data_IF_895837904834
#
_entry.id   IF_895837904834
#
_cell.length_a   1.000
_cell.length_b   1.000
_cell.length_c   1.000
_cell.angle_alpha   90.00
_cell.angle_beta   90.00
_cell.angle_gamma   90.00
#
_symmetry.space_group_name_H-M   'P 1'
#
loop_
_entity.id
_entity.type
_entity.pdbx_description
1 polymer ?
#
# COMPACT_ATOMS: atom_id res chain seq x y z
N UNK A 1 7.93 -0.69 54.34
CA UNK A 1 8.55 -0.75 53.34
C UNK A 1 9.01 -2.01 52.32
N UNK A 2 8.78 -1.72 51.10
CA UNK A 2 9.02 -3.20 50.47
C UNK A 2 8.46 -4.32 50.01
N UNK A 3 7.28 -4.06 49.70
CA UNK A 3 6.22 -5.13 48.85
C UNK A 3 5.48 -4.71 47.40
N UNK A 4 6.09 -3.14 47.48
CA UNK A 4 5.41 -2.33 46.08
C UNK A 4 5.81 -2.03 44.86
N UNK A 5 7.22 -2.33 45.30
CA UNK A 5 8.89 -1.72 43.87
C UNK A 5 8.61 -2.90 43.04
N UNK A 6 7.99 -4.24 43.33
CA UNK A 6 8.53 -5.15 42.29
C UNK A 6 7.78 -5.10 40.88
N UNK A 7 6.32 -4.20 40.59
CA UNK A 7 5.87 -4.46 39.82
C UNK A 7 5.97 -3.84 38.27
N UNK A 8 6.89 -3.08 38.54
CA UNK A 8 6.91 -2.06 37.33
C UNK A 8 8.08 -2.59 36.91
N UNK A 9 8.66 -3.34 35.70
CA UNK A 9 9.44 -3.40 34.66
C UNK A 9 9.42 -4.66 33.60
N UNK A 10 8.12 -4.69 33.45
CA UNK A 10 7.75 -5.98 32.04
C UNK A 10 6.52 -5.16 31.00
N UNK A 11 6.87 -3.76 30.90
CA UNK A 11 6.37 -3.11 29.59
C UNK A 11 7.06 -2.78 28.57
N UNK A 12 7.64 -4.33 28.28
CA UNK A 12 8.08 -4.25 26.67
C UNK A 12 7.64 -3.81 25.78
N UNK A 13 7.90 -2.73 24.84
CA UNK A 13 6.98 -1.72 24.04
C UNK A 13 6.50 -3.15 23.05
N UNK A 14 5.62 -3.80 22.97
CA UNK A 14 4.41 -4.30 21.55
C UNK A 14 4.21 -2.93 20.98
N UNK A 15 5.58 -2.06 20.02
CA UNK A 15 5.61 -1.54 19.01
C UNK A 15 4.27 -1.80 18.40
N UNK A 16 3.28 -1.91 17.61
CA UNK A 16 2.31 -1.82 16.40
C UNK A 16 3.76 -1.82 15.42
N UNK A 17 4.47 -2.74 14.85
CA UNK A 17 4.78 -2.54 13.67
C UNK A 17 3.38 -2.20 12.50
N UNK A 18 3.23 -0.66 12.53
CA UNK A 18 2.28 -0.03 10.91
C UNK A 18 3.49 -0.91 10.45
N UNK A 19 2.24 -1.34 9.56
CA UNK A 19 2.71 -1.85 7.83
C UNK A 19 2.40 -0.84 7.27
N UNK A 20 3.62 -0.34 7.00
CA UNK A 20 3.43 0.97 6.14
C UNK A 20 4.18 0.14 4.63
N UNK A 21 3.91 1.36 3.72
CA UNK A 21 4.56 1.11 2.44
C UNK A 21 5.51 1.29 2.60
N UNK A 22 7.02 0.84 2.34
CA UNK A 22 8.40 0.55 2.14
C UNK A 22 8.64 0.96 0.60
N UNK A 23 9.08 2.41 0.50
CA UNK A 23 9.86 3.23 -0.58
C UNK A 23 11.50 2.00 -1.07
N UNK A 24 10.98 1.01 -2.39
CA UNK A 24 11.69 0.48 -3.05
C UNK A 24 12.71 1.50 -3.92
N UNK A 25 12.01 2.41 -4.54
CA UNK A 25 12.71 3.32 -5.30
C UNK A 25 11.77 4.23 -6.08
N UNK A 26 12.63 5.33 -6.24
CA UNK A 26 12.13 6.11 -7.10
C UNK A 26 12.95 6.56 -8.64
N UNK A 27 12.06 7.27 -9.48
CA UNK A 27 12.02 7.79 -10.90
C UNK A 27 11.93 9.35 -10.64
N UNK A 28 12.97 10.17 -11.34
CA UNK A 28 12.29 11.49 -11.36
C UNK A 28 11.86 11.78 -12.89
N UNK A 29 10.82 12.58 -13.30
CA UNK A 29 10.00 12.41 -14.76
C UNK A 29 10.06 13.71 -14.76
N UNK A 30 9.80 14.85 -13.98
CA UNK A 30 9.52 16.18 -14.49
C UNK A 30 10.38 16.86 -13.89
N UNK A 31 11.42 17.81 -14.66
CA UNK A 31 12.28 18.54 -13.76
C UNK A 31 11.41 20.10 -13.20
N UNK A 32 11.60 20.54 -12.17
CA UNK A 32 10.95 22.04 -11.66
C UNK A 32 12.12 22.49 -11.26
N UNK A 33 12.08 24.30 -11.90
CA UNK A 33 13.06 25.06 -11.66
C UNK A 33 12.93 25.72 -10.13
N UNK A 34 11.95 25.29 -9.17
CA UNK A 34 11.99 25.58 -8.13
C UNK A 34 11.36 24.67 -7.17
N UNK A 35 12.10 23.79 -6.71
CA UNK A 35 11.80 22.83 -5.43
C UNK A 35 11.91 21.37 -5.71
N UNK A 36 11.70 19.96 -5.63
CA UNK A 36 11.64 18.49 -5.92
C UNK A 36 11.33 18.61 -7.56
N UNK A 37 11.67 17.46 -8.11
CA UNK A 37 11.28 16.95 -9.35
C UNK A 37 9.77 15.85 -8.85
N UNK A 38 8.99 16.31 -10.29
CA UNK A 38 8.18 15.17 -10.32
C UNK A 38 8.70 13.65 -10.42
N UNK A 39 8.24 12.42 -9.57
CA UNK A 39 8.48 11.36 -9.37
C UNK A 39 7.19 10.54 -9.39
N UNK A 40 7.92 9.16 -10.15
CA UNK A 40 7.40 7.52 -9.65
C UNK A 40 8.12 7.01 -8.62
N UNK A 41 7.22 6.93 -7.28
CA UNK A 41 7.61 6.30 -6.55
C UNK A 41 7.16 4.70 -6.58
N UNK A 42 7.68 3.71 -6.12
CA UNK A 42 7.50 2.35 -6.04
C UNK A 42 7.52 1.99 -4.50
N UNK A 43 6.45 1.83 -3.91
CA UNK A 43 6.40 1.37 -2.91
C UNK A 43 6.03 -0.49 -2.45
N UNK A 44 6.16 -0.88 -1.58
CA UNK A 44 6.27 -2.63 -1.35
C UNK A 44 5.26 -2.69 -0.50
N UNK A 45 3.96 -3.18 0.14
CA UNK A 45 3.90 -3.63 1.07
C UNK A 45 2.93 -4.86 1.43
N UNK A 46 3.18 -5.71 2.45
CA UNK A 46 2.37 -7.00 2.61
C UNK A 46 1.32 -7.31 2.47
N UNK A 47 -0.18 -8.06 1.82
CA UNK A 47 -1.17 -8.49 2.50
C UNK A 47 -1.59 -8.81 3.92
N UNK A 48 -2.38 -7.72 5.02
CA UNK A 48 -2.33 -8.16 6.12
C UNK A 48 -3.06 -9.03 6.93
N UNK A 49 -3.74 -9.93 5.28
CA UNK A 49 -4.67 -11.04 6.13
C UNK A 49 -4.17 -12.55 5.26
N UNK A 50 -3.43 -11.75 4.27
CA UNK A 50 -2.50 -13.28 3.54
C UNK A 50 -1.23 -12.93 2.96
N UNK A 51 -0.70 -14.00 4.18
CA UNK A 51 0.82 -13.99 4.24
C UNK A 51 1.11 -14.67 3.03
N UNK A 52 2.92 -14.17 2.89
CA UNK A 52 3.92 -14.58 1.68
C UNK A 52 3.14 -14.20 0.61
N UNK A 53 2.16 -12.90 0.71
CA UNK A 53 1.91 -12.04 -0.55
C UNK A 53 2.56 -10.67 -0.37
N UNK A 54 3.30 -9.80 -1.19
CA UNK A 54 3.68 -8.23 -1.57
C UNK A 54 3.23 -7.78 -2.86
N UNK A 55 2.99 -6.73 -2.75
CA UNK A 55 2.09 -5.90 -3.82
C UNK A 55 3.24 -4.37 -3.98
N UNK A 56 3.75 -4.34 -5.15
CA UNK A 56 4.56 -3.47 -5.41
C UNK A 56 3.71 -2.25 -5.94
N UNK A 57 3.72 -1.17 -5.24
CA UNK A 57 2.35 -0.19 -6.01
C UNK A 57 3.48 1.19 -6.74
N UNK A 58 3.12 1.11 -7.90
CA UNK A 58 4.20 2.43 -8.17
C UNK A 58 3.09 3.67 -8.58
N UNK A 59 3.18 5.34 -7.91
CA UNK A 59 2.09 5.86 -8.25
C UNK A 59 3.04 7.25 -8.40
N UNK A 60 2.64 8.34 -8.87
CA UNK A 60 3.46 9.79 -9.26
C UNK A 60 3.28 10.51 -7.85
N UNK A 61 3.82 11.09 -7.55
CA UNK A 61 4.27 11.72 -6.65
C UNK A 61 4.52 13.17 -6.96
N UNK A 62 4.11 14.20 -7.16
CA UNK A 62 4.05 15.97 -7.10
C UNK A 62 5.71 16.81 -7.13
N UNK A 63 5.68 17.14 -7.64
CA UNK A 63 7.28 17.84 -6.78
C UNK A 63 7.03 19.43 -6.70
N UNK A 64 7.69 20.20 -6.44
CA UNK A 64 7.56 21.66 -6.44
C UNK A 64 7.45 22.23 -5.23
N UNK A 65 7.24 24.01 -4.66
CA UNK A 65 7.23 23.96 -2.99
C UNK A 65 6.10 23.59 -2.74
N UNK A 66 4.74 22.83 -3.45
CA UNK A 66 3.51 22.52 -3.34
C UNK A 66 3.92 20.94 -2.99
N UNK A 67 4.58 20.21 -3.57
CA UNK A 67 4.68 19.19 -3.31
C UNK A 67 5.73 18.43 -2.41
N UNK A 68 6.67 19.32 -1.87
CA UNK A 68 7.20 19.19 -0.90
C UNK A 68 6.72 19.54 0.52
N UNK A 69 5.99 20.65 0.69
CA UNK A 69 4.79 20.95 1.58
C UNK A 69 3.52 19.70 1.80
N UNK A 70 3.53 18.38 0.72
CA UNK A 70 2.49 17.70 1.03
C UNK A 70 0.98 18.33 0.32
N UNK A 71 1.19 19.89 -0.23
CA UNK A 71 -0.12 20.09 -0.54
C UNK A 71 -0.49 20.48 -2.34
N UNK A 72 0.15 19.73 -2.45
CA UNK A 72 0.07 19.09 -4.26
C UNK A 72 -0.95 17.63 -4.15
N UNK A 73 -1.80 17.77 -4.84
CA UNK A 73 -2.42 16.64 -5.60
C UNK A 73 -1.74 15.96 -6.06
N UNK A 74 -1.59 14.44 -6.43
CA UNK A 74 -0.73 13.51 -6.81
C UNK A 74 -1.89 13.47 -7.96
N UNK A 75 -1.25 12.56 -9.36
CA UNK A 75 -1.91 12.39 -10.59
C UNK A 75 -2.85 11.01 -10.41
N UNK A 76 -4.19 10.48 -10.71
CA UNK A 76 -4.69 9.21 -10.06
C UNK A 76 -3.84 7.84 -11.05
N UNK A 77 -2.78 8.45 -11.23
CA UNK A 77 -1.40 7.49 -12.70
C UNK A 77 -1.36 6.55 -11.20
N UNK A 78 -1.61 5.32 -11.07
CA UNK A 78 -1.32 3.99 -10.35
C UNK A 78 -0.77 2.83 -11.48
N UNK A 79 0.11 1.48 -10.93
CA UNK A 79 0.11 0.64 -11.07
C UNK A 79 0.51 -0.32 -9.81
N UNK A 80 -0.17 -1.64 -10.56
CA UNK A 80 0.33 -2.74 -9.38
C UNK A 80 1.00 -3.89 -9.41
N UNK A 81 1.57 -4.79 -9.11
CA UNK A 81 2.33 -5.93 -9.11
C UNK A 81 2.19 -6.90 -8.17
N UNK A 82 1.85 -8.01 -7.79
CA UNK A 82 1.70 -8.05 -6.15
C UNK A 82 1.97 -9.41 -6.74
N UNK A 83 3.15 -10.20 -5.52
CA UNK A 83 4.35 -11.28 -5.97
C UNK A 83 4.00 -12.75 -5.04
N UNK A 84 3.90 -13.80 -5.07
CA UNK A 84 4.00 -14.76 -4.28
C UNK A 84 5.62 -14.49 -3.74
N UNK A 85 5.99 -14.52 -2.33
CA UNK A 85 6.70 -14.20 -2.20
C UNK A 85 7.37 -14.84 -0.78
N UNK A 86 6.19 -15.56 -0.85
CA UNK A 86 6.90 -16.75 0.68
C UNK A 86 4.99 -17.79 0.16
N UNK A 87 4.85 -18.79 1.55
CA UNK A 87 4.46 -19.76 1.58
C UNK A 87 3.10 -18.86 1.86
N UNK A 88 1.73 -18.98 0.97
CA UNK A 88 0.40 -18.18 1.04
C UNK A 88 -0.32 -18.80 2.83
N UNK A 89 -0.43 -18.16 3.26
CA UNK A 89 -1.33 -18.30 4.77
C UNK A 89 -2.21 -17.37 4.68
N UNK A 90 -3.93 -17.88 5.54
CA UNK A 90 -4.47 -16.72 5.44
C UNK A 90 -4.97 -16.97 7.28
N UNK A 91 -5.21 -15.76 7.23
CA UNK A 91 -5.08 -14.67 9.21
C UNK A 91 -6.00 -14.91 8.98
N UNK A 92 -6.93 -15.39 8.56
CA UNK A 92 -8.97 -15.34 8.56
C UNK A 92 -9.36 -15.44 7.58
N UNK A 93 -10.61 -14.93 7.52
CA UNK A 93 -12.01 -14.79 6.75
C UNK A 93 -11.61 -13.50 5.44
N UNK A 94 -11.61 -13.90 4.22
CA UNK A 94 -11.51 -12.97 3.18
C UNK A 94 -12.77 -12.30 2.96
N UNK A 95 -13.04 -10.77 3.17
CA UNK A 95 -13.92 -10.36 2.40
C UNK A 95 -13.76 -9.97 0.74
N UNK A 96 -14.56 -10.20 -0.08
CA UNK A 96 -14.43 -9.60 -1.25
C UNK A 96 -14.64 -7.79 -1.04
N UNK A 97 -13.42 -7.33 -2.02
CA UNK A 97 -13.52 -5.45 -1.93
C UNK A 97 -12.69 -5.31 -0.79
N UNK A 98 -12.42 -6.52 0.08
CA UNK A 98 -11.78 -5.87 1.37
C UNK A 98 -10.41 -5.03 1.08
N UNK A 99 -9.91 -3.66 1.82
CA UNK A 99 -9.10 -2.87 1.59
C UNK A 99 -7.90 -3.69 1.95
N UNK A 100 -6.88 -3.62 1.40
CA UNK A 100 -5.33 -4.37 1.77
C UNK A 100 -4.56 -2.90 2.19
N UNK A 101 -4.78 -2.18 1.12
CA UNK A 101 -3.83 -0.52 1.34
C UNK A 101 -4.70 0.42 0.88
N UNK A 102 -4.11 1.48 1.85
CA UNK A 102 -4.30 3.10 1.77
C UNK A 102 -3.55 4.05 1.54
N UNK A 103 -3.59 5.04 0.85
CA UNK A 103 -3.03 6.15 0.81
C UNK A 103 -3.65 7.35 1.11
N UNK A 104 -3.29 8.37 1.27
CA UNK A 104 -3.92 9.31 0.60
C UNK A 104 -2.69 10.44 0.03
N UNK A 105 -3.47 10.81 -1.14
CA UNK A 105 -2.63 11.57 -2.30
C UNK A 105 -3.37 13.06 -2.32
N UNK A 106 -4.16 13.62 -1.44
CA UNK A 106 -4.53 14.53 -1.63
C UNK A 106 -5.18 15.27 -0.28
N UNK A 107 -4.92 16.53 0.31
CA UNK A 107 -5.26 17.17 1.32
C UNK A 107 -6.42 17.41 1.55
N UNK A 108 -7.43 17.41 -0.06
CA UNK A 108 -8.72 17.85 0.13
C UNK A 108 -9.78 16.31 -0.49
N UNK A 109 -9.41 15.67 -1.49
CA UNK A 109 -10.64 14.64 -2.18
C UNK A 109 -9.72 13.21 -2.50
N UNK A 110 -8.68 12.55 -2.41
CA UNK A 110 -7.74 11.69 -3.45
C UNK A 110 -7.19 11.07 -2.48
N UNK A 111 -7.86 9.76 -2.81
CA UNK A 111 -6.61 8.39 -1.67
C UNK A 111 -7.03 7.54 -3.37
N UNK A 112 -6.03 6.99 -2.69
CA UNK A 112 -5.38 5.52 -3.45
C UNK A 112 -6.01 4.48 -2.76
N UNK A 113 -6.69 3.26 -3.02
CA UNK A 113 -6.75 2.23 -2.54
C UNK A 113 -6.44 1.16 -3.28
N UNK A 114 -5.84 -0.05 -2.45
CA UNK A 114 -6.22 -1.29 -3.08
C UNK A 114 -6.98 -2.36 -2.48
N UNK A 115 -8.09 -3.03 -3.10
CA UNK A 115 -9.13 -4.03 -2.78
C UNK A 115 -8.44 -5.40 -3.26
N UNK A 116 -8.70 -6.40 -2.18
CA UNK A 116 -8.44 -7.88 -2.76
C UNK A 116 -10.02 -8.46 -3.17
N UNK A 117 -9.89 -9.28 -4.05
CA UNK A 117 -10.79 -10.14 -4.05
C UNK A 117 -10.58 -11.81 -4.66
N UNK A 118 -10.79 -13.05 -3.83
CA UNK A 118 -10.79 -14.27 -4.03
C UNK A 118 -11.36 -14.70 -5.04
N UNK A 119 -10.92 -14.74 -6.45
CA UNK A 119 -11.59 -15.52 -7.60
C UNK A 119 -11.17 -17.61 -7.13
N UNK A 120 -12.61 -18.09 -6.46
CA UNK A 120 -12.62 -19.06 -5.81
C UNK A 120 -12.33 -20.32 -6.96
N UNK A 121 -13.09 -20.04 -8.20
CA UNK A 121 -12.61 -20.66 -9.30
C UNK A 121 -11.50 -20.79 -10.03
N UNK A 122 -10.60 -20.32 -9.96
CA UNK A 122 -8.94 -19.97 -10.65
C UNK A 122 -8.06 -20.09 -9.25
N UNK A 123 -8.60 -20.23 -8.37
CA UNK A 123 -7.78 -20.16 -7.58
C UNK A 123 -6.92 -19.25 -7.24
N UNK A 124 -7.39 -17.66 -7.30
CA UNK A 124 -6.51 -16.84 -7.48
C UNK A 124 -7.23 -15.51 -6.39
N UNK A 125 -5.84 -14.97 -5.90
CA UNK A 125 -6.00 -13.81 -5.82
C UNK A 125 -5.89 -12.59 -6.43
N UNK A 126 -6.80 -12.09 -6.55
CA UNK A 126 -7.14 -10.34 -7.72
C UNK A 126 -6.47 -9.15 -6.95
N UNK A 127 -5.65 -8.70 -6.71
CA UNK A 127 -5.59 -7.08 -6.61
C UNK A 127 -5.90 -5.66 -7.27
N UNK A 128 -6.65 -4.94 -7.20
CA UNK A 128 -7.29 -3.98 -7.88
C UNK A 128 -6.97 -2.52 -7.29
N UNK A 129 -6.20 -1.52 -8.12
CA UNK A 129 -5.62 -0.14 -6.97
C UNK A 129 -6.80 1.03 -8.27
N UNK A 130 -7.12 1.37 -7.13
CA UNK A 130 -7.87 2.59 -7.70
C UNK A 130 -8.06 3.85 -7.02
N UNK A 131 -8.11 5.25 -8.04
CA UNK A 131 -8.60 6.34 -6.95
C UNK A 131 -10.17 6.73 -7.03
N UNK A 132 -10.53 7.35 -5.91
CA UNK A 132 -12.08 7.79 -5.59
C UNK A 132 -12.01 9.37 -5.64
N UNK A 133 -12.07 9.47 -7.05
CA UNK A 133 -12.24 11.03 -7.30
C UNK A 133 -13.66 11.29 -7.22
N UNK A 134 -14.00 11.82 -6.28
CA UNK A 134 -15.49 12.13 -5.97
C UNK A 134 -16.47 12.68 -7.00
N UNK A 135 -15.61 13.64 -7.78
CA UNK A 135 -16.35 14.69 -8.41
C UNK A 135 -16.77 14.52 -10.24
N UNK A 136 -15.98 13.46 -10.62
CA UNK A 136 -15.54 13.36 -12.25
C UNK A 136 -15.45 11.69 -12.61
N UNK A 137 -15.51 10.89 -11.73
CA UNK A 137 -15.28 9.27 -12.17
C UNK A 137 -13.90 8.83 -12.70
N UNK A 138 -13.05 9.17 -12.38
CA UNK A 138 -11.67 8.84 -12.61
C UNK A 138 -11.39 7.42 -12.86
N UNK A 139 -11.66 6.73 -13.65
CA UNK A 139 -11.41 5.22 -13.92
C UNK A 139 -10.26 4.76 -14.01
N UNK A 140 -9.08 5.18 -14.02
CA UNK A 140 -8.06 5.00 -13.72
C UNK A 140 -7.98 4.07 -12.46
N UNK A 141 -7.52 3.05 -13.16
CA UNK A 141 -6.84 1.73 -12.03
C UNK A 141 -6.33 1.10 -12.95
N UNK A 142 -5.55 -0.36 -11.69
CA UNK A 142 -4.68 -1.37 -12.45
C UNK A 142 -4.97 -2.47 -11.93
N UNK A 143 -4.76 -3.59 -12.33
CA UNK A 143 -4.71 -5.00 -11.59
C UNK A 143 -4.02 -5.88 -11.75
N UNK A 144 -3.31 -6.91 -10.70
CA UNK A 144 -2.93 -7.85 -10.88
C UNK A 144 -3.55 -9.12 -9.99
N UNK A 145 -2.79 -10.30 -10.89
CA UNK A 145 -3.80 -11.66 -10.63
C UNK A 145 -2.74 -12.54 -10.26
N UNK A 146 -3.16 -13.25 -8.73
CA UNK A 146 -1.85 -13.80 -8.71
C UNK A 146 -2.33 -15.47 -8.21
N UNK A 147 -2.03 -16.10 -8.99
CA UNK A 147 -2.73 -17.70 -8.71
C UNK A 147 -1.97 -18.49 -7.40
N UNK A 148 -2.73 -19.12 -6.48
CA UNK A 148 -2.53 -19.53 -5.45
C UNK A 148 -1.68 -20.96 -5.48
N UNK A 149 -0.32 -20.82 -5.82
CA UNK A 149 0.26 -21.99 -5.88
C UNK A 149 1.05 -22.90 -4.42
N UNK A 150 1.40 -24.04 -4.31
CA UNK A 150 2.45 -24.25 -3.54
C UNK A 150 3.59 -23.61 -3.54
N UNK A 151 4.24 -22.93 -2.40
CA UNK A 151 5.43 -22.55 -2.49
C UNK A 151 6.76 -23.47 -2.84
N UNK A 152 7.63 -22.98 -3.54
CA UNK A 152 8.94 -23.91 -4.16
C UNK A 152 10.02 -24.08 -3.20
N UNK A 153 10.22 -23.44 -2.56
CA UNK A 153 11.24 -22.93 -1.83
C UNK A 153 11.99 -21.84 -1.80
#
# INVERSE_FOLDING_TARGET
MSLFKRVIAVAALVLPMLAGAEEVGQVSTVFKFLGPNDRIVVEAFDDPKVEGVTCYLSRAKTGGMKGGLGLAEDRAEASIACRQVGPINFKGELKDGEEVFKERTSLVFKTMQVVRFLDKKRNTLVYLVYSDRMIEGSPQNAVTAIPILPWAH
#
